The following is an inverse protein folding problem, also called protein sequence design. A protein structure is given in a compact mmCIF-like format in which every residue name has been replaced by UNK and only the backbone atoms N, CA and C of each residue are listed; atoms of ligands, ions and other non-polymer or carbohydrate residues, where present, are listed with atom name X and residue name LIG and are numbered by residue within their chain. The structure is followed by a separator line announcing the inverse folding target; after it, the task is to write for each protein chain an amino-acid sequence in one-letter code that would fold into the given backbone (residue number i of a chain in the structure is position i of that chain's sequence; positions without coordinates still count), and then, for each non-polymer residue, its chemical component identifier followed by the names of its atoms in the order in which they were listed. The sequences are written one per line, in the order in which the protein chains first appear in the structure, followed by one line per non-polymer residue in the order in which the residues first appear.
data_IF_214506303202
#
_entry.id   IF_214506303202
#
_cell.length_a   1.000
_cell.length_b   1.000
_cell.length_c   1.000
_cell.angle_alpha   90.00
_cell.angle_beta   90.00
_cell.angle_gamma   90.00
#
_symmetry.space_group_name_H-M   'P 1'
#
loop_
_entity.id
_entity.type
_entity.pdbx_description
1 polymer ?
#
# COMPACT_ATOMS: atom_id res chain seq x y z
N UNK A 1 -0.28 3.38 21.08
CA UNK A 1 0.61 3.77 20.31
C UNK A 1 0.32 3.11 18.99
N UNK A 2 0.48 4.02 17.51
CA UNK A 2 1.03 4.11 16.73
C UNK A 2 2.22 3.35 16.25
N UNK A 3 1.99 2.21 15.38
CA UNK A 3 2.42 1.46 14.85
C UNK A 3 3.71 2.38 13.96
N UNK A 4 4.47 2.16 13.74
CA UNK A 4 5.85 3.34 13.56
C UNK A 4 5.75 2.84 11.61
N UNK A 5 5.78 4.39 10.87
CA UNK A 5 5.65 4.26 9.59
C UNK A 5 7.07 4.21 8.73
N UNK A 6 7.64 2.53 8.30
CA UNK A 6 8.93 2.30 7.97
C UNK A 6 8.65 2.45 6.33
N UNK A 7 9.61 3.00 5.93
CA UNK A 7 10.14 3.08 4.41
C UNK A 7 10.43 1.82 3.96
N UNK A 8 9.86 0.94 2.75
CA UNK A 8 10.21 -0.11 1.87
C UNK A 8 11.32 0.19 1.15
N UNK A 9 12.25 1.59 1.36
CA UNK A 9 13.21 1.03 0.25
C UNK A 9 14.45 1.48 0.92
N UNK A 10 14.79 2.14 2.31
CA UNK A 10 16.12 2.95 2.78
C UNK A 10 15.57 2.31 4.71
N UNK A 11 14.42 1.58 4.90
CA UNK A 11 14.23 0.44 6.31
C UNK A 11 14.49 2.41 7.53
N UNK A 12 14.03 3.43 6.88
CA UNK A 12 13.97 4.35 7.73
C UNK A 12 12.06 4.22 8.53
N UNK A 13 12.25 4.99 9.91
CA UNK A 13 11.20 4.57 10.73
C UNK A 13 10.41 6.30 10.59
N UNK A 14 9.11 6.48 10.62
CA UNK A 14 8.66 7.51 11.39
C UNK A 14 7.69 7.82 12.04
N UNK A 15 7.89 8.60 12.74
CA UNK A 15 6.10 8.53 14.25
C UNK A 15 4.45 8.41 13.84
N UNK A 16 4.80 9.76 11.95
CA UNK A 16 3.91 9.99 11.19
C UNK A 16 3.94 9.90 9.66
N UNK A 17 3.21 9.68 9.31
CA UNK A 17 2.43 9.53 7.88
C UNK A 17 3.27 10.83 6.68
N UNK A 18 3.25 11.79 7.42
CA UNK A 18 3.54 12.93 6.64
C UNK A 18 5.17 12.73 6.48
N UNK A 19 6.02 12.72 8.09
CA UNK A 19 7.59 12.14 7.72
C UNK A 19 8.05 11.29 6.77
N UNK A 20 6.83 9.68 6.57
CA UNK A 20 7.37 8.78 5.81
C UNK A 20 7.08 9.48 4.21
N UNK A 21 5.87 10.12 3.92
CA UNK A 21 5.74 11.20 2.87
C UNK A 21 6.96 11.70 2.15
N UNK A 22 7.19 12.92 3.34
CA UNK A 22 8.69 13.42 2.68
C UNK A 22 9.66 12.69 1.86
N UNK A 23 10.14 11.81 3.23
CA UNK A 23 10.96 11.04 2.77
C UNK A 23 11.30 10.92 1.79
N UNK A 24 9.70 9.58 1.15
CA UNK A 24 9.49 9.09 0.31
C UNK A 24 9.62 9.90 -1.14
N UNK A 25 8.73 10.96 -1.27
CA UNK A 25 9.20 12.51 -1.86
C UNK A 25 10.76 12.80 -2.45
N UNK A 26 11.56 12.93 -1.22
CA UNK A 26 12.97 14.02 -1.48
C UNK A 26 14.13 12.53 -1.44
N UNK A 27 13.97 11.32 -1.04
CA UNK A 27 14.71 10.26 -1.10
C UNK A 27 14.41 9.39 -2.24
N UNK A 28 13.44 9.22 -2.50
CA UNK A 28 13.07 8.56 -3.28
C UNK A 28 11.92 8.37 -4.61
N UNK A 29 11.85 10.02 -4.77
CA UNK A 29 11.46 10.83 -5.87
C UNK A 29 11.48 9.67 -7.36
N UNK A 30 12.72 9.34 -7.86
CA UNK A 30 13.00 8.79 -9.23
C UNK A 30 12.56 7.34 -8.67
N UNK A 31 12.11 6.49 -7.70
CA UNK A 31 11.22 5.49 -7.95
C UNK A 31 9.97 5.34 -8.15
N UNK A 32 9.98 4.59 -8.96
CA UNK A 32 8.49 4.41 -10.02
C UNK A 32 7.24 3.86 -8.78
N UNK A 33 7.68 3.16 -7.46
CA UNK A 33 6.87 2.99 -6.84
C UNK A 33 6.54 4.03 -6.12
N UNK A 34 7.02 4.73 -5.88
CA UNK A 34 7.23 6.15 -4.37
C UNK A 34 5.89 7.36 -5.63
N UNK A 35 6.30 7.37 -7.25
CA UNK A 35 5.28 8.54 -7.57
C UNK A 35 3.73 7.58 -7.48
N UNK A 36 3.71 6.87 -7.63
CA UNK A 36 2.47 6.25 -7.57
C UNK A 36 1.62 6.24 -6.62
N UNK A 37 2.47 6.28 -5.15
CA UNK A 37 1.93 6.26 -3.67
C UNK A 37 1.73 7.81 -3.38
N UNK A 38 2.28 9.15 -3.82
CA UNK A 38 2.26 10.01 -3.05
C UNK A 38 1.43 10.87 -3.87
N UNK A 39 0.40 10.13 -5.66
CA UNK A 39 -0.07 10.41 -6.26
C UNK A 39 -1.67 9.93 -6.16
N UNK A 40 -1.24 8.65 -5.16
CA UNK A 40 -2.83 8.32 -4.43
C UNK A 40 -3.01 8.86 -3.31
N UNK A 41 -1.98 9.01 -2.58
CA UNK A 41 -2.47 9.49 -1.17
C UNK A 41 -3.11 11.18 -1.48
N UNK A 42 -3.02 11.73 -2.50
CA UNK A 42 -3.64 13.29 -2.80
C UNK A 42 -5.30 12.95 -3.14
N UNK A 43 -5.06 11.57 -3.75
CA UNK A 43 -6.82 10.85 -3.54
C UNK A 43 -7.35 10.46 -2.74
N UNK A 44 -6.89 9.71 -1.94
CA UNK A 44 -7.13 8.64 -0.82
C UNK A 44 -7.77 9.56 0.29
N UNK A 45 -8.95 10.55 0.27
CA UNK A 45 -9.78 10.96 1.52
C UNK A 45 -10.87 10.33 1.45
N UNK A 46 -11.59 9.54 -0.33
CA UNK A 46 -12.50 8.61 -0.28
C UNK A 46 -12.56 7.48 -0.74
N UNK A 47 -11.83 6.70 -0.13
CA UNK A 47 -11.96 5.16 -0.27
C UNK A 47 -11.94 4.68 1.35
N UNK A 48 -12.75 4.61 1.64
CA UNK A 48 -12.99 3.72 3.08
C UNK A 48 -13.04 2.35 2.30
N UNK A 49 -11.97 1.78 3.16
CA UNK A 49 -11.31 0.33 3.13
C UNK A 49 -12.33 -0.19 3.61
N UNK A 50 -13.28 -0.83 2.97
CA UNK A 50 -14.18 -1.96 3.04
C UNK A 50 -13.46 -3.03 2.62
N UNK A 51 -13.24 -3.71 3.94
CA UNK A 51 -13.37 -5.42 3.80
C UNK A 51 -14.99 -5.66 3.52
N UNK A 52 -14.76 -6.45 2.34
CA UNK A 52 -16.35 -6.69 2.03
C UNK A 52 -15.12 -8.61 1.88
N UNK A 53 -14.93 -9.17 1.90
CA UNK A 53 -14.51 -11.01 2.01
C UNK A 53 -15.06 -11.22 1.86
N UNK A 54 -15.64 -11.63 0.20
CA UNK A 54 -16.50 -12.61 0.19
C UNK A 54 -16.41 -14.02 -0.58
N UNK A 55 -17.24 -14.53 0.21
CA UNK A 55 -16.35 -16.21 -0.05
C UNK A 55 -17.57 -16.83 -1.97
N UNK A 56 -17.21 -17.29 -2.45
CA UNK A 56 -18.43 -18.69 -3.13
C UNK A 56 -16.89 -18.88 -4.48
N UNK A 57 -16.43 -19.84 -4.28
CA UNK A 57 -16.94 -21.54 -4.83
C UNK A 57 -17.27 -21.62 -6.62
N UNK A 58 -16.33 -21.93 -7.05
CA UNK A 58 -16.47 -22.71 -8.12
C UNK A 58 -15.45 -23.93 -8.68
N UNK A 59 -15.87 -24.87 -7.51
CA UNK A 59 -15.19 -26.79 -8.35
C UNK A 59 -15.54 -26.44 -9.77
N UNK A 60 -14.21 -27.46 -10.41
CA UNK A 60 -14.76 -28.86 -11.16
C UNK A 60 -13.23 -29.70 -11.05
N UNK A 61 -13.80 -30.94 -10.99
CA UNK A 61 -12.75 -32.14 -10.91
C UNK A 61 -12.48 -32.11 -11.91
N UNK A 62 -11.41 -33.41 -11.82
CA UNK A 62 -10.33 -33.93 -13.55
C UNK A 62 -11.79 -34.77 -14.05
N UNK A 63 -11.05 -35.25 -15.30
CA UNK A 63 -11.39 -36.13 -16.02
C UNK A 63 -10.55 -36.55 -16.65
N UNK A 64 -9.44 -37.44 -16.71
CA UNK A 64 -8.29 -38.05 -17.09
C UNK A 64 -8.75 -39.77 -17.72
N UNK A 65 -8.82 -40.15 -19.03
CA UNK A 65 -8.62 -41.49 -19.38
C UNK A 65 -7.43 -41.67 -20.35
#
# INVERSE_FOLDING_TARGET
MTKPHSCPLCAETYDDKTGLQVQLEVEHRKSEVVSHLVELDGASTDISSDYESTTVNEERPAPSP
#
